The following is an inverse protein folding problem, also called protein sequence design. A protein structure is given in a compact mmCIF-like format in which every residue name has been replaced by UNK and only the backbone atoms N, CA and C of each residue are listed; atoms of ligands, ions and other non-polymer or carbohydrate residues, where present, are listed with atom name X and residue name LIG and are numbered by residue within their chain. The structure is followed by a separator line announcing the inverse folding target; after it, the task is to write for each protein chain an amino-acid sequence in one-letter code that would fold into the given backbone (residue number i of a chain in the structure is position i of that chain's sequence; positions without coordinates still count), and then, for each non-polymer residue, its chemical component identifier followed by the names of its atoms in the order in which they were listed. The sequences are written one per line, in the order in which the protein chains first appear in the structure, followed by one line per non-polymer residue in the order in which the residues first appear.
data_IF_346669217529
#
_entry.id   IF_346669217529
#
_cell.length_a   1.000
_cell.length_b   1.000
_cell.length_c   1.000
_cell.angle_alpha   90.00
_cell.angle_beta   90.00
_cell.angle_gamma   90.00
#
_symmetry.space_group_name_H-M   'P 1'
#
loop_
_entity.id
_entity.type
_entity.pdbx_description
1 polymer ?
#
# COMPACT_ATOMS: atom_id res chain seq x y z
N UNK A 1 3.71 10.11 -13.99
CA UNK A 1 5.23 10.33 -14.90
C UNK A 1 4.93 11.14 -15.90
N UNK A 2 6.00 11.55 -16.22
CA UNK A 2 6.14 12.82 -17.47
C UNK A 2 7.42 13.28 -17.60
N UNK A 3 7.73 14.40 -18.61
CA UNK A 3 8.66 14.76 -19.07
C UNK A 3 8.94 16.38 -18.09
N UNK A 4 10.26 16.40 -17.62
CA UNK A 4 10.68 17.72 -17.07
C UNK A 4 10.95 18.82 -18.10
N UNK A 5 9.72 20.13 -18.06
CA UNK A 5 9.32 21.21 -18.61
C UNK A 5 10.18 22.30 -18.44
N UNK A 6 10.20 22.54 -17.19
CA UNK A 6 11.09 23.70 -16.60
C UNK A 6 11.09 23.41 -15.70
N UNK A 7 12.50 23.81 -15.32
CA UNK A 7 13.38 24.21 -13.39
C UNK A 7 13.19 25.64 -13.04
N UNK A 8 12.69 24.96 -11.62
CA UNK A 8 13.55 26.26 -10.80
C UNK A 8 14.76 26.71 -10.98
N UNK A 9 15.15 27.89 -10.67
CA UNK A 9 16.31 28.63 -10.53
C UNK A 9 17.60 27.75 -10.01
N UNK A 10 17.38 27.40 -8.67
CA UNK A 10 18.06 26.25 -7.43
C UNK A 10 17.89 25.07 -7.64
N UNK A 11 17.20 24.18 -8.40
CA UNK A 11 17.27 23.19 -8.77
C UNK A 11 18.38 21.92 -9.51
N UNK A 12 18.82 21.49 -8.92
CA UNK A 12 20.19 20.50 -9.64
C UNK A 12 19.73 18.91 -9.56
N UNK A 13 18.63 18.31 -9.16
CA UNK A 13 18.24 16.90 -8.96
C UNK A 13 17.82 16.27 -10.69
N UNK A 14 17.32 17.83 -11.56
CA UNK A 14 16.68 16.90 -12.49
C UNK A 14 16.71 18.36 -13.36
N UNK A 15 17.00 17.78 -15.05
CA UNK A 15 16.95 19.03 -16.04
C UNK A 15 15.71 19.04 -16.72
N UNK A 16 15.54 20.22 -17.19
CA UNK A 16 14.47 19.89 -18.84
C UNK A 16 14.98 18.73 -19.53
N UNK A 17 14.07 17.79 -19.98
CA UNK A 17 14.16 17.15 -21.03
C UNK A 17 14.10 15.41 -20.01
N UNK A 18 14.76 15.64 -18.93
CA UNK A 18 14.39 14.46 -18.27
C UNK A 18 13.31 13.57 -17.98
N UNK A 19 13.10 12.35 -18.10
CA UNK A 19 11.69 11.60 -17.58
C UNK A 19 11.55 10.84 -16.59
N UNK A 20 10.67 12.12 -15.47
CA UNK A 20 10.58 11.44 -14.00
C UNK A 20 9.07 10.48 -13.62
N UNK A 21 8.80 10.12 -12.42
CA UNK A 21 7.89 9.62 -11.88
C UNK A 21 7.94 10.77 -10.73
N UNK A 22 6.76 10.91 -10.29
CA UNK A 22 6.39 12.08 -8.70
C UNK A 22 5.87 11.36 -7.49
N UNK A 23 6.73 11.16 -6.59
CA UNK A 23 6.33 10.54 -5.89
C UNK A 23 5.27 11.48 -4.88
N UNK A 24 4.11 11.24 -4.20
CA UNK A 24 3.33 11.90 -3.12
C UNK A 24 3.54 12.96 -1.81
N UNK A 25 4.62 12.70 -1.40
CA UNK A 25 4.83 13.12 -0.19
C UNK A 25 5.84 15.00 -0.79
N UNK A 26 5.34 15.78 -0.05
CA UNK A 26 5.20 17.27 0.16
C UNK A 26 5.79 17.83 1.65
N UNK A 27 6.72 18.78 1.40
CA UNK A 27 6.89 18.84 3.05
C UNK A 27 7.60 20.62 2.20
N UNK A 28 7.35 22.07 3.46
CA UNK A 28 8.43 22.61 3.66
C UNK A 28 9.54 22.59 4.08
N UNK A 29 10.45 22.79 2.79
CA UNK A 29 12.24 22.47 2.71
C UNK A 29 12.54 23.39 4.31
N UNK A 30 11.98 24.72 4.66
CA UNK A 30 12.49 25.10 5.58
C UNK A 30 11.69 24.44 6.99
N UNK A 31 10.76 23.79 6.53
CA UNK A 31 10.21 23.18 8.39
C UNK A 31 11.37 22.65 9.22
N UNK A 32 11.36 23.44 10.30
CA UNK A 32 12.58 22.61 11.67
C UNK A 32 12.78 21.47 11.58
N UNK A 33 11.76 20.57 11.59
CA UNK A 33 11.66 19.51 11.72
C UNK A 33 12.72 18.49 10.47
N UNK A 34 12.28 18.68 9.26
CA UNK A 34 12.62 18.81 7.90
C UNK A 34 14.80 18.45 7.91
N UNK A 35 14.77 20.07 8.59
CA UNK A 35 16.46 21.03 8.46
C UNK A 35 16.65 19.70 9.76
N UNK A 36 16.52 19.73 10.63
CA UNK A 36 16.54 18.23 11.79
C UNK A 36 17.53 17.12 11.05
N UNK A 37 17.07 17.01 9.68
CA UNK A 37 17.93 15.61 9.15
C UNK A 37 16.66 14.32 9.32
N UNK A 38 15.31 14.44 10.48
CA UNK A 38 14.42 13.51 10.67
C UNK A 38 13.91 13.22 9.16
N UNK A 39 12.57 11.92 9.56
CA UNK A 39 11.93 11.81 8.83
C UNK A 39 11.04 12.98 8.33
N UNK A 40 10.90 13.27 7.03
CA UNK A 40 9.90 14.62 6.77
C UNK A 40 8.69 14.12 6.56
N UNK A 41 8.55 12.87 6.65
CA UNK A 41 6.42 12.68 6.82
C UNK A 41 6.29 12.86 8.11
N UNK A 42 7.18 13.23 9.42
CA UNK A 42 6.64 13.43 10.53
C UNK A 42 6.62 14.78 10.51
N UNK A 43 7.20 15.55 9.61
CA UNK A 43 6.86 17.02 9.95
C UNK A 43 5.61 17.67 9.70
N UNK A 44 5.24 18.81 11.12
CA UNK A 44 4.12 19.35 10.54
C UNK A 44 4.03 20.03 9.65
N UNK A 45 4.68 20.40 8.84
CA UNK A 45 4.48 21.31 7.23
C UNK A 45 3.89 19.77 6.45
N UNK A 46 4.52 18.48 6.65
CA UNK A 46 3.81 17.20 5.08
C UNK A 46 2.19 17.26 4.86
N UNK A 47 2.48 17.40 3.34
CA UNK A 47 1.04 17.14 2.65
C UNK A 47 1.26 16.33 1.62
N UNK A 48 -0.17 15.64 1.57
CA UNK A 48 -0.07 14.89 0.14
C UNK A 48 -0.34 15.67 -1.17
N UNK A 49 0.77 16.08 -1.89
CA UNK A 49 0.59 16.22 -3.61
C UNK A 49 -0.52 15.58 -4.08
N UNK A 50 -1.26 16.28 -4.60
CA UNK A 50 -2.13 16.58 -5.31
C UNK A 50 -3.87 16.35 -4.80
N UNK A 51 -4.01 16.24 -3.30
CA UNK A 51 -4.86 15.38 -2.28
C UNK A 51 -4.65 16.94 -1.18
N UNK A 52 -3.81 17.35 -0.48
CA UNK A 52 -3.65 18.30 -0.01
C UNK A 52 -3.36 20.04 -0.32
N UNK A 53 -3.12 19.57 -1.56
CA UNK A 53 -2.33 20.86 -2.28
C UNK A 53 -3.20 21.09 -3.21
N UNK A 54 -3.37 22.23 -3.62
CA UNK A 54 -3.87 22.77 -4.57
C UNK A 54 -4.26 22.43 -6.10
N UNK A 55 -2.95 21.70 -6.81
CA UNK A 55 -2.30 21.39 -7.29
C UNK A 55 -1.60 19.79 -7.57
N UNK A 56 -2.00 18.93 -8.57
CA UNK A 56 -1.54 17.76 -8.92
C UNK A 56 -1.26 17.29 -10.13
N UNK A 57 -1.33 15.89 -10.04
CA UNK A 57 -1.19 15.14 -11.80
C UNK A 57 -1.98 15.17 -12.88
N UNK A 58 -3.72 15.67 -12.28
CA UNK A 58 -4.70 15.62 -12.98
C UNK A 58 -4.47 16.79 -13.86
N UNK A 59 -3.57 16.77 -15.03
CA UNK A 59 -3.48 18.24 -15.93
C UNK A 59 -2.35 17.63 -16.79
N UNK A 60 -2.44 18.66 -17.70
CA UNK A 60 -1.36 18.26 -18.88
C UNK A 60 0.19 18.92 -18.11
N UNK A 61 0.35 19.83 -17.53
CA UNK A 61 1.58 20.39 -16.94
C UNK A 61 1.03 20.85 -14.89
N UNK A 62 1.96 19.91 -14.84
CA UNK A 62 2.03 19.56 -13.25
C UNK A 62 3.17 20.38 -12.43
N UNK A 63 2.83 20.72 -11.54
CA UNK A 63 4.48 21.79 -10.43
C UNK A 63 5.12 20.06 -8.99
N UNK A 64 5.73 19.73 -9.16
CA UNK A 64 6.09 18.83 -8.00
C UNK A 64 7.69 19.48 -7.53
N UNK A 65 7.84 19.58 -6.27
CA UNK A 65 9.00 19.90 -5.48
C UNK A 65 10.36 19.06 -6.22
N UNK A 66 10.96 19.56 -6.54
CA UNK A 66 12.22 18.89 -6.47
C UNK A 66 12.70 17.42 -6.35
N UNK A 67 12.61 17.08 -5.01
CA UNK A 67 13.47 15.98 -4.03
C UNK A 67 12.12 14.58 -4.43
N UNK A 68 10.36 15.53 -4.99
CA UNK A 68 9.67 14.10 -5.50
C UNK A 68 9.69 13.62 -6.66
N UNK A 69 10.57 14.63 -7.43
CA UNK A 69 10.84 13.76 -8.91
C UNK A 69 12.17 12.86 -8.71
N UNK A 70 11.92 11.20 -9.34
CA UNK A 70 12.90 10.74 -9.51
C UNK A 70 12.89 9.80 -10.56
N UNK A 71 14.37 9.85 -11.38
CA UNK A 71 13.79 9.20 -12.72
C UNK A 71 13.22 7.83 -13.50
N UNK A 72 12.29 7.81 -14.12
CA UNK A 72 11.56 6.67 -14.48
C UNK A 72 12.11 5.74 -15.05
N UNK A 73 12.25 4.60 -14.42
CA UNK A 73 12.64 2.87 -15.11
C UNK A 73 11.85 3.32 -16.11
N UNK A 74 13.65 3.06 -17.27
CA UNK A 74 13.27 2.52 -18.40
C UNK A 74 12.59 1.50 -18.99
N UNK A 75 12.39 0.31 -18.30
CA UNK A 75 11.65 -0.39 -18.73
C UNK A 75 10.41 -0.30 -18.70
N UNK A 76 9.83 0.98 -18.10
CA UNK A 76 8.40 1.01 -17.64
C UNK A 76 7.77 1.45 -19.03
N UNK A 77 6.24 1.67 -19.79
CA UNK A 77 5.45 2.54 -20.32
C UNK A 77 5.26 3.29 -19.63
N UNK A 78 4.86 4.94 -19.97
CA UNK A 78 4.36 5.62 -19.10
C UNK A 78 2.95 5.62 -18.49
N UNK A 79 2.61 5.03 -18.21
CA UNK A 79 1.06 4.55 -17.60
C UNK A 79 1.86 3.84 -16.73
N UNK A 80 2.65 2.41 -16.81
CA UNK A 80 3.15 1.87 -15.92
C UNK A 80 3.94 2.45 -14.69
N UNK A 81 4.29 3.29 -15.40
CA UNK A 81 5.55 4.47 -14.32
C UNK A 81 4.38 5.31 -13.83
N UNK A 82 3.28 5.88 -14.34
CA UNK A 82 2.50 6.87 -13.36
C UNK A 82 1.57 5.74 -12.45
N UNK A 83 1.19 4.47 -12.71
CA UNK A 83 0.23 4.21 -11.66
C UNK A 83 0.98 3.52 -10.33
N UNK A 84 2.38 3.22 -10.44
CA UNK A 84 2.61 2.04 -9.18
C UNK A 84 3.42 3.79 -7.98
N UNK A 85 3.54 4.30 -7.81
CA UNK A 85 4.78 5.10 -7.05
C UNK A 85 3.56 5.30 -5.50
N UNK A 86 2.60 5.81 -5.84
CA UNK A 86 2.34 6.20 -4.67
C UNK A 86 1.66 4.94 -3.61
N UNK A 87 1.02 4.16 -4.21
CA UNK A 87 0.75 2.60 -3.61
C UNK A 87 1.96 1.59 -3.41
N UNK A 88 2.94 2.21 -3.81
CA UNK A 88 4.05 1.10 -3.92
C UNK A 88 5.04 1.61 -2.89
N UNK A 89 5.02 3.01 -2.56
CA UNK A 89 6.48 3.86 -1.93
C UNK A 89 5.32 3.66 -0.54
N UNK A 90 3.98 3.72 -0.20
CA UNK A 90 3.17 3.45 1.26
C UNK A 90 3.08 1.76 1.70
N UNK A 91 3.34 0.69 0.52
CA UNK A 91 3.37 -0.33 0.71
C UNK A 91 4.34 -0.38 1.76
N UNK A 92 5.97 0.23 0.62
CA UNK A 92 6.99 0.20 1.49
C UNK A 92 6.96 0.33 2.60
N UNK A 93 6.67 1.51 2.50
CA UNK A 93 6.90 2.24 4.23
C UNK A 93 6.29 1.43 5.16
N UNK A 94 4.86 0.78 5.30
CA UNK A 94 4.31 -0.25 6.11
C UNK A 94 5.16 -1.59 6.16
N UNK A 95 5.96 -1.81 5.27
CA UNK A 95 6.67 -3.26 5.43
C UNK A 95 8.14 -2.75 6.20
N UNK A 96 8.36 -1.91 5.57
CA UNK A 96 10.32 -1.81 5.95
C UNK A 96 10.21 -0.25 6.79
N UNK A 97 9.31 0.58 6.84
CA UNK A 97 9.71 2.24 7.83
C UNK A 97 9.73 1.80 8.81
N UNK A 98 9.30 0.90 9.89
CA UNK A 98 8.93 0.66 11.32
C UNK A 98 9.51 -0.73 11.58
N UNK A 99 11.13 -0.06 11.97
CA UNK A 99 11.81 -1.22 12.67
C UNK A 99 11.34 -1.48 14.48
N UNK A 100 11.61 -2.57 14.65
CA UNK A 100 12.69 -3.83 14.19
C UNK A 100 11.59 -4.44 13.22
N UNK A 101 10.63 -4.04 13.07
CA UNK A 101 8.79 -4.33 12.28
C UNK A 101 9.53 -4.33 10.88
N UNK A 102 10.43 -5.12 10.38
CA UNK A 102 10.62 -5.23 8.88
C UNK A 102 10.53 -6.37 8.24
N UNK A 103 9.99 -6.57 7.02
CA UNK A 103 9.62 -7.99 6.06
C UNK A 103 11.76 -8.50 6.30
N UNK A 104 11.88 -9.34 6.90
CA UNK A 104 13.04 -10.38 6.17
C UNK A 104 12.35 -11.50 5.64
N UNK A 105 13.64 -12.44 5.21
CA UNK A 105 13.56 -13.82 4.56
C UNK A 105 12.50 -14.34 5.33
N UNK A 106 11.72 -14.97 4.76
CA UNK A 106 11.17 -16.34 5.51
C UNK A 106 9.25 -15.81 6.35
N UNK A 107 9.61 -14.35 6.49
CA UNK A 107 8.56 -13.89 7.91
C UNK A 107 6.48 -13.81 6.80
N UNK A 108 6.47 -14.12 7.84
CA UNK A 108 4.96 -13.97 7.61
C UNK A 108 3.95 -12.70 7.30
N UNK A 109 3.88 -12.48 6.11
CA UNK A 109 3.11 -10.87 5.85
C UNK A 109 1.25 -11.34 5.51
N UNK A 110 -0.07 -10.76 6.57
CA UNK A 110 -0.90 -11.27 5.76
C UNK A 110 -1.63 -9.51 5.52
N UNK A 111 -1.69 -10.04 4.48
CA UNK A 111 -2.12 -8.47 3.38
C UNK A 111 -4.18 -8.43 2.90
N UNK A 112 -4.66 -7.40 3.38
CA UNK A 112 -5.77 -7.43 3.66
C UNK A 112 -6.09 -6.49 2.00
N UNK A 113 -7.27 -6.78 1.67
CA UNK A 113 -7.38 -6.03 0.25
C UNK A 113 -6.49 -6.06 -0.39
N UNK A 114 -5.86 -7.93 -0.70
CA UNK A 114 -4.85 -8.35 -1.54
C UNK A 114 -4.28 -7.80 -2.84
N UNK A 115 -5.72 -7.92 -3.40
CA UNK A 115 -6.15 -7.73 -4.89
C UNK A 115 -6.47 -5.82 -5.38
N UNK A 116 -6.33 -5.10 -4.52
CA UNK A 116 -5.93 -3.54 -4.73
C UNK A 116 -5.19 -3.25 -4.87
N UNK A 117 -4.53 -1.93 -5.44
CA UNK A 117 -3.43 -1.42 -5.93
C UNK A 117 -2.56 -0.96 -4.79
N UNK A 118 -3.17 -1.01 -3.86
CA UNK A 118 -1.69 -1.03 -2.26
C UNK A 118 -1.68 -2.44 -2.46
N UNK A 119 -2.59 -3.68 -1.94
CA UNK A 119 -2.38 -4.66 -1.25
C UNK A 119 -1.24 -5.66 -2.46
N UNK A 120 -2.09 -5.15 -4.09
CA UNK A 120 -0.88 -6.16 -4.64
C UNK A 120 0.38 -5.52 -4.70
N UNK A 121 0.98 -4.32 -4.61
CA UNK A 121 2.11 -4.36 -4.29
C UNK A 121 3.04 -4.22 -2.82
N UNK A 122 1.78 -4.66 -1.91
CA UNK A 122 2.34 -5.15 -0.72
C UNK A 122 2.48 -6.79 -0.82
N UNK A 123 1.83 -7.26 -1.59
CA UNK A 123 2.46 -8.91 -2.36
C UNK A 123 3.70 -8.85 -2.77
N UNK A 124 4.32 -7.89 -4.02
CA UNK A 124 4.66 -7.87 -5.01
C UNK A 124 6.09 -7.77 -4.10
N UNK A 125 6.37 -6.41 -3.13
CA UNK A 125 7.27 -6.35 -2.08
C UNK A 125 7.52 -7.08 -1.26
N UNK A 126 6.55 -7.92 -0.26
CA UNK A 126 7.15 -8.75 0.13
C UNK A 126 7.38 -9.94 0.00
N UNK A 127 7.31 -10.61 -1.39
CA UNK A 127 8.08 -11.66 -2.37
C UNK A 127 9.49 -11.01 -2.94
N UNK A 128 9.42 -9.85 -3.24
CA UNK A 128 10.80 -9.13 -3.67
C UNK A 128 11.87 -9.70 -2.31
N UNK A 129 11.75 -9.00 -1.39
CA UNK A 129 12.22 -9.05 0.22
C UNK A 129 12.48 -10.49 0.62
N UNK A 130 11.67 -11.60 -0.23
CA UNK A 130 12.05 -12.93 0.57
C UNK A 130 11.13 -13.48 1.63
N UNK A 131 10.24 -12.19 2.01
CA UNK A 131 8.97 -12.31 2.84
C UNK A 131 7.82 -13.27 2.02
N UNK A 132 6.92 -13.90 3.26
CA UNK A 132 5.69 -14.83 2.60
C UNK A 132 4.61 -14.45 2.88
N UNK A 133 3.33 -13.73 1.97
CA UNK A 133 2.56 -13.01 1.80
C UNK A 133 1.62 -14.33 1.90
N UNK A 134 0.39 -13.71 2.04
CA UNK A 134 -1.07 -15.02 2.09
C UNK A 134 -1.78 -13.41 2.11
N UNK A 135 -2.80 -13.53 0.89
CA UNK A 135 -3.52 -12.45 0.50
C UNK A 135 -4.70 -13.10 1.04
N UNK A 136 -5.86 -11.63 1.59
CA UNK A 136 -7.12 -11.71 1.99
C UNK A 136 -7.56 -11.09 0.63
N UNK A 137 -8.68 -11.26 0.41
CA UNK A 137 -9.41 -11.09 -0.91
C UNK A 137 -11.57 -10.85 -0.55
N UNK A 138 -12.32 -10.22 -1.20
CA UNK A 138 -12.93 -10.74 -1.22
C UNK A 138 -14.18 -11.38 -2.13
N UNK A 139 -13.66 -12.06 -2.89
CA UNK A 139 -14.11 -13.25 -3.70
C UNK A 139 -13.29 -13.62 -4.38
N UNK A 140 -13.50 -15.05 -5.27
CA UNK A 140 -12.45 -16.20 -5.53
C UNK A 140 -11.78 -15.94 -7.02
N UNK A 141 -12.29 -15.02 -7.55
CA UNK A 141 -11.41 -14.60 -8.68
C UNK A 141 -10.46 -13.76 -8.15
N UNK A 142 -10.69 -12.92 -7.44
CA UNK A 142 -9.47 -12.39 -7.15
C UNK A 142 -7.92 -12.87 -6.64
N UNK A 143 -8.30 -14.45 -6.09
CA UNK A 143 -7.41 -15.17 -5.61
C UNK A 143 -6.42 -15.51 -6.33
N UNK A 144 -6.52 -15.64 -7.91
CA UNK A 144 -5.52 -16.17 -9.24
C UNK A 144 -4.47 -14.45 -9.16
N UNK A 145 -5.11 -13.79 -9.11
CA UNK A 145 -4.57 -12.29 -9.16
C UNK A 145 -3.44 -12.30 -8.21
N UNK A 146 -3.80 -12.41 -7.00
CA UNK A 146 -2.90 -12.25 -5.84
C UNK A 146 -1.79 -13.57 -6.04
N UNK A 147 -2.18 -14.37 -6.34
CA UNK A 147 -1.33 -15.77 -6.55
C UNK A 147 -0.69 -15.11 -7.82
N UNK A 148 -0.55 -14.83 -8.62
CA UNK A 148 0.18 -14.61 -9.83
C UNK A 148 1.11 -13.19 -9.41
N UNK A 149 1.04 -12.32 -8.30
CA UNK A 149 1.36 -11.54 -7.98
C UNK A 149 1.84 -11.41 -6.44
N UNK A 150 2.55 -12.88 -6.34
CA UNK A 150 3.11 -13.25 -5.28
C UNK A 150 2.37 -13.45 -3.97
N UNK A 151 1.50 -13.93 -3.77
CA UNK A 151 0.82 -14.63 -2.22
C UNK A 151 1.13 -16.29 -2.72
N UNK A 152 1.55 -16.64 -1.55
CA UNK A 152 1.81 -18.02 -1.23
C UNK A 152 0.53 -18.52 -1.02
N UNK A 153 -0.63 -18.05 -0.90
CA UNK A 153 -2.02 -18.77 -0.40
C UNK A 153 -3.08 -17.24 0.04
N UNK A 154 -4.17 -17.59 -0.54
CA UNK A 154 -5.10 -16.75 -0.12
C UNK A 154 -6.62 -17.03 0.40
N UNK A 155 -7.05 -15.72 1.02
CA UNK A 155 -8.42 -16.21 1.83
C UNK A 155 -9.50 -15.59 1.79
N UNK A 156 -10.36 -15.89 1.44
CA UNK A 156 -11.43 -15.08 0.83
C UNK A 156 -12.57 -14.73 2.30
N UNK A 157 -12.46 -13.36 2.28
CA UNK A 157 -13.05 -13.18 3.86
C UNK A 157 -14.43 -13.70 3.87
N UNK A 158 -15.24 -13.39 2.09
CA UNK A 158 -16.94 -14.14 2.56
C UNK A 158 -17.25 -14.96 3.16
N UNK A 159 -16.34 -16.41 2.97
CA UNK A 159 -16.24 -17.65 4.09
C UNK A 159 -16.41 -17.06 5.52
N UNK A 160 -16.54 -16.05 6.07
CA UNK A 160 -16.52 -15.57 7.69
C UNK A 160 -17.48 -14.49 7.55
N UNK A 161 -18.23 -14.75 8.67
CA UNK A 161 -19.48 -13.52 8.81
C UNK A 161 -18.91 -12.46 10.56
N UNK A 162 -17.69 -13.11 11.15
CA UNK A 162 -17.33 -12.41 12.51
C UNK A 162 -16.85 -10.75 11.83
N UNK A 163 -17.45 -10.28 11.22
CA UNK A 163 -16.48 -8.94 10.97
C UNK A 163 -17.56 -8.23 11.59
N UNK A 164 -16.70 -6.56 12.02
CA UNK A 164 -16.69 -5.85 12.42
C UNK A 164 -16.93 -5.70 13.90
N UNK A 165 -17.73 -4.98 14.64
CA UNK A 165 -17.29 -4.84 16.45
C UNK A 165 -16.81 -5.94 17.27
N UNK A 166 -15.98 -6.03 17.76
CA UNK A 166 -15.66 -6.89 18.37
C UNK A 166 -16.83 -7.24 20.28
N UNK A 167 -17.48 -7.81 19.74
CA UNK A 167 -18.45 -7.95 21.08
C UNK A 167 -17.80 -7.16 22.92
N UNK A 168 -18.50 -7.37 23.41
CA UNK A 168 -18.01 -6.80 24.90
C UNK A 168 -17.82 -8.19 25.84
N UNK A 169 -16.46 -7.87 26.28
CA UNK A 169 -16.14 -9.59 26.61
C UNK A 169 -16.91 -9.96 27.78
N UNK A 170 -17.92 -8.84 28.27
CA UNK A 170 -18.68 -9.35 29.62
C UNK A 170 -19.88 -10.39 28.64
N UNK A 171 -20.08 -10.09 27.84
CA UNK A 171 -21.16 -11.22 27.16
C UNK A 171 -20.16 -12.34 26.59
N UNK A 172 -20.17 -13.41 27.45
CA UNK A 172 -19.20 -14.70 27.17
C UNK A 172 -19.77 -15.01 26.37
N UNK A 173 -21.34 -15.20 25.62
CA UNK A 173 -22.32 -15.82 24.21
C UNK A 173 -21.75 -14.99 23.19
N UNK A 174 -21.66 -13.54 23.44
CA UNK A 174 -21.82 -13.37 21.32
C UNK A 174 -19.99 -13.00 21.81
N UNK A 175 -19.18 -13.05 22.38
CA UNK A 175 -17.52 -12.98 22.46
C UNK A 175 -17.03 -14.08 22.09
N UNK A 176 -17.87 -15.13 22.78
CA UNK A 176 -17.36 -16.91 21.94
C UNK A 176 -17.33 -16.94 20.63
N UNK A 177 -18.86 -17.07 20.18
CA UNK A 177 -19.41 -16.83 19.11
C UNK A 177 -17.99 -16.10 17.52
N UNK A 178 -17.99 -14.84 18.63
CA UNK A 178 -16.86 -14.03 17.22
C UNK A 178 -15.71 -14.69 17.27
N UNK A 179 -14.65 -14.95 18.90
CA UNK A 179 -13.38 -15.40 18.85
C UNK A 179 -13.70 -16.78 18.42
N UNK A 180 -14.87 -17.60 18.03
CA UNK A 180 -14.97 -18.85 17.30
C UNK A 180 -14.58 -18.52 15.60
N UNK A 181 -15.19 -17.19 14.73
CA UNK A 181 -15.05 -17.13 14.08
C UNK A 181 -13.27 -16.57 13.63
N UNK A 182 -13.07 -15.44 14.72
CA UNK A 182 -11.21 -15.34 14.24
C UNK A 182 -10.52 -16.17 14.43
N UNK A 183 -10.41 -17.62 14.98
CA UNK A 183 -10.04 -18.85 15.21
C UNK A 183 -9.91 -19.62 14.30
N UNK A 184 -11.51 -19.88 13.41
CA UNK A 184 -11.38 -20.19 12.32
C UNK A 184 -10.51 -19.43 10.86
N UNK A 185 -10.61 -17.99 11.29
CA UNK A 185 -9.57 -17.14 10.03
C UNK A 185 -8.25 -17.71 10.36
N UNK A 186 -8.28 -17.36 11.64
CA UNK A 186 -6.57 -18.15 11.98
C UNK A 186 -6.26 -19.56 11.50
N UNK A 187 -7.02 -20.33 11.39
CA UNK A 187 -6.83 -21.46 11.50
C UNK A 187 -6.99 -21.06 9.76
N UNK A 188 -7.31 -20.53 8.59
CA UNK A 188 -6.95 -20.32 7.14
C UNK A 188 -5.72 -19.97 6.63
N UNK A 189 -5.78 -18.95 7.79
CA UNK A 189 -4.02 -18.16 7.46
C UNK A 189 -3.03 -19.52 7.39
N UNK A 190 -3.14 -20.50 8.71
CA UNK A 190 -2.17 -21.61 8.78
C UNK A 190 -2.57 -22.58 7.26
N UNK A 191 -3.62 -22.48 7.31
CA UNK A 191 -4.40 -23.57 5.91
C UNK A 191 -3.66 -23.36 4.51
N UNK A 192 -3.54 -21.47 4.36
CA UNK A 192 -3.13 -21.02 3.56
C UNK A 192 -1.34 -21.11 3.49
N UNK A 193 -0.71 -21.27 4.29
CA UNK A 193 1.00 -20.94 4.70
C UNK A 193 0.90 -22.41 4.52
N UNK A 194 0.46 -23.50 4.95
CA UNK A 194 0.72 -24.90 5.17
C UNK A 194 1.60 -25.14 6.78
N UNK A 195 1.20 -24.63 7.51
CA UNK A 195 2.00 -24.68 8.60
C UNK A 195 1.42 -23.91 9.78
N UNK A 196 1.46 -23.87 11.07
CA UNK A 196 0.94 -23.41 11.80
C UNK A 196 1.84 -22.54 12.12
N UNK A 197 1.71 -21.38 11.66
CA UNK A 197 2.22 -19.74 11.83
C UNK A 197 1.47 -18.97 12.25
N UNK A 198 1.83 -18.22 12.96
CA UNK A 198 1.09 -16.49 12.75
C UNK A 198 2.02 -15.56 12.45
N UNK A 199 0.98 -14.06 11.31
CA UNK A 199 1.41 -13.12 10.70
C UNK A 199 2.59 -12.40 11.75
N UNK A 200 3.91 -12.22 11.14
CA UNK A 200 4.52 -11.31 11.85
C UNK A 200 4.28 -9.87 11.53
N UNK A 201 3.43 -9.50 10.19
CA UNK A 201 3.01 -8.61 9.83
C UNK A 201 1.76 -8.64 9.36
N UNK A 202 1.07 -7.97 10.10
CA UNK A 202 -0.54 -7.52 9.06
C UNK A 202 -0.37 -6.25 8.60
N UNK A 203 -0.85 -6.17 7.47
CA UNK A 203 -0.69 -5.24 6.83
C UNK A 203 -2.44 -4.80 6.22
N UNK A 204 -2.43 -3.94 6.93
CA UNK A 204 -4.03 -3.42 7.51
C UNK A 204 -4.37 -2.25 7.14
N UNK A 205 -5.63 -1.98 5.91
CA UNK A 205 -6.21 -1.17 5.69
C UNK A 205 -7.41 -0.73 5.65
N UNK A 206 -8.75 -1.86 6.22
CA UNK A 206 -10.06 -1.96 6.19
C UNK A 206 -10.07 -1.08 7.52
N UNK A 207 -9.69 -1.50 8.39
CA UNK A 207 -9.84 -0.66 9.76
C UNK A 207 -10.92 -1.55 10.39
N UNK A 208 -11.52 -0.82 10.64
CA UNK A 208 -13.07 -0.95 11.89
C UNK A 208 -13.63 -1.95 11.75
N UNK A 209 -13.67 -3.22 10.08
CA UNK A 209 -14.29 -4.34 9.99
C UNK A 209 -13.01 -5.58 9.96
N UNK A 210 -11.75 -5.62 10.36
CA UNK A 210 -10.70 -6.39 10.05
C UNK A 210 -9.92 -6.30 11.31
N UNK A 211 -9.90 -5.12 11.70
CA UNK A 211 -8.44 -5.06 12.63
C UNK A 211 -8.92 -5.67 14.32
N UNK A 212 -9.75 -5.89 14.63
CA UNK A 212 -10.68 -7.46 15.72
C UNK A 212 -9.39 -8.30 15.87
N UNK A 213 -10.26 -8.61 14.39
CA UNK A 213 -9.67 -10.34 13.62
C UNK A 213 -7.98 -10.04 13.40
N UNK A 214 -7.59 -8.80 12.86
CA UNK A 214 -6.18 -8.69 12.85
C UNK A 214 -5.37 -8.94 14.33
N UNK A 215 -5.88 -7.98 14.97
CA UNK A 215 -5.27 -7.95 16.16
C UNK A 215 -5.05 -9.62 16.89
N UNK A 216 -5.79 -10.29 16.62
CA UNK A 216 -6.19 -11.60 17.18
C UNK A 216 -4.89 -12.41 16.56
N UNK A 217 -5.11 -12.54 15.24
CA UNK A 217 -4.36 -13.95 14.22
C UNK A 217 -2.92 -12.79 14.50
N UNK A 218 -2.26 -11.57 14.59
CA UNK A 218 -1.14 -11.44 14.41
C UNK A 218 0.03 -11.86 15.50
N UNK A 219 1.48 -12.46 15.46
CA UNK A 219 1.53 -13.26 16.00
C UNK A 219 2.08 -12.33 17.22
N UNK A 220 2.35 -13.25 17.96
CA UNK A 220 3.87 -12.49 19.44
C UNK A 220 4.76 -12.20 18.76
N UNK A 221 5.14 -10.52 19.47
CA UNK A 221 5.99 -9.46 18.77
C UNK A 221 5.97 -8.82 17.62
N UNK A 222 4.63 -9.45 17.23
CA UNK A 222 4.47 -8.68 15.85
C UNK A 222 4.03 -7.60 15.63
N UNK A 223 3.47 -6.99 14.59
CA UNK A 223 3.38 -5.78 14.44
C UNK A 223 1.69 -5.71 13.40
N UNK A 224 0.64 -4.62 13.59
CA UNK A 224 -0.23 -4.72 13.06
C UNK A 224 0.03 -3.19 12.54
N UNK A 225 0.19 -3.18 11.09
CA UNK A 225 0.53 -1.75 10.67
C UNK A 225 -0.72 -1.09 9.36
N UNK A 226 -1.03 -0.06 10.11
CA UNK A 226 -2.19 0.49 9.02
C UNK A 226 -1.87 1.87 8.34
N UNK A 227 -2.58 2.08 7.02
CA UNK A 227 -2.56 3.17 6.66
C UNK A 227 -4.06 4.18 6.10
N UNK A 228 -4.97 3.31 6.50
CA UNK A 228 -6.66 3.64 6.20
C UNK A 228 -7.33 3.15 6.99
N UNK A 229 -8.61 3.54 6.74
CA UNK A 229 -10.01 2.94 7.49
C UNK A 229 -11.42 2.55 6.86
N UNK A 230 -10.86 2.26 5.41
CA UNK A 230 -11.85 1.74 4.26
C UNK A 230 -13.58 1.89 4.98
N UNK A 231 -13.42 0.68 6.06
CA UNK A 231 -14.74 0.52 6.16
C UNK A 231 -15.08 1.23 7.56
N UNK A 232 -14.55 1.75 8.35
CA UNK A 232 -14.59 3.13 9.20
C UNK A 232 -13.86 3.12 10.46
N UNK A 233 -13.87 3.76 11.30
CA UNK A 233 -12.91 4.58 11.64
C UNK A 233 -12.60 3.78 14.04
N UNK A 234 -14.28 3.36 13.70
CA UNK A 234 -14.28 3.32 15.28
C UNK A 234 -14.21 1.77 15.35
N UNK A 235 -12.68 1.74 16.58
CA UNK A 235 -12.76 -0.31 16.89
C UNK A 235 -12.74 -0.46 18.02
N UNK A 236 -12.81 -1.42 18.10
CA UNK A 236 -12.76 -2.22 19.69
C UNK A 236 -11.89 -3.41 19.47
N UNK A 237 -11.26 -3.27 20.49
CA UNK A 237 -9.85 -4.26 20.60
C UNK A 237 -9.72 -4.87 22.21
N UNK A 238 -9.72 -6.60 22.09
CA UNK A 238 -9.07 -7.26 23.30
C UNK A 238 -7.45 -6.64 23.67
N UNK A 239 -7.50 -5.89 24.59
CA UNK A 239 -6.48 -5.40 24.36
C UNK A 239 -5.20 -6.71 25.76
N UNK A 240 -5.61 -7.67 25.94
CA UNK A 240 -5.27 -9.36 26.35
C UNK A 240 -4.39 -9.41 25.29
N UNK A 241 -4.82 -9.67 24.15
CA UNK A 241 -3.91 -10.19 23.00
C UNK A 241 -3.22 -9.32 22.84
N UNK A 242 -3.41 -8.01 22.86
CA UNK A 242 -2.09 -6.51 22.37
C UNK A 242 -0.95 -6.66 23.43
N UNK A 243 -1.09 -6.83 24.66
CA UNK A 243 -0.20 -6.23 25.44
C UNK A 243 0.55 -7.94 26.01
N UNK A 244 -0.37 -8.90 26.47
CA UNK A 244 0.25 -10.01 26.65
C UNK A 244 0.95 -10.86 25.55
N UNK A 245 0.84 -10.31 24.52
CA UNK A 245 1.89 -11.01 23.29
C UNK A 245 2.68 -9.84 22.70
N UNK A 246 2.14 -8.80 23.53
CA UNK A 246 3.79 -7.38 23.32
C UNK A 246 3.65 -7.33 21.84
N UNK A 247 2.62 -6.88 20.81
CA UNK A 247 2.37 -6.57 19.74
C UNK A 247 2.31 -4.83 19.69
N UNK A 248 3.04 -4.68 18.50
CA UNK A 248 2.73 -3.30 18.14
C UNK A 248 1.47 -2.86 16.96
N UNK A 249 0.49 -1.39 17.05
CA UNK A 249 -0.10 -1.12 16.39
C UNK A 249 0.50 0.19 15.82
N UNK A 250 0.64 0.24 14.57
CA UNK A 250 1.65 1.14 13.94
C UNK A 250 0.48 1.85 12.89
N UNK A 251 0.21 3.20 12.66
CA UNK A 251 -0.57 4.26 11.88
C UNK A 251 0.82 4.56 11.00
N UNK A 252 0.09 4.14 9.53
CA UNK A 252 1.99 4.52 8.35
C UNK A 252 1.09 5.58 7.38
N UNK A 253 1.58 6.74 7.12
CA UNK A 253 0.91 7.69 5.96
C UNK A 253 2.00 7.88 4.69
N UNK A 254 1.71 7.73 3.72
CA UNK A 254 2.60 8.07 2.57
C UNK A 254 3.87 7.53 2.76
N UNK A 255 4.79 8.01 2.02
CA UNK A 255 6.18 7.28 2.25
C UNK A 255 7.12 8.89 2.39
N UNK A 256 8.40 8.63 2.53
CA UNK A 256 9.63 10.02 2.33
C UNK A 256 10.36 9.71 0.88
N UNK A 257 11.48 10.34 0.69
CA UNK A 257 12.26 10.34 -0.60
C UNK A 257 13.06 8.56 -0.60
N UNK A 258 13.49 8.25 0.65
CA UNK A 258 14.17 6.90 0.67
C UNK A 258 13.31 5.33 0.53
N UNK A 259 12.44 5.83 1.17
CA UNK A 259 10.80 4.58 0.60
C UNK A 259 10.98 4.60 -0.91
N UNK A 260 10.55 6.05 -1.38
CA UNK A 260 10.20 5.91 -2.55
C UNK A 260 11.14 5.44 -3.68
N UNK A 261 12.73 5.93 -3.75
CA UNK A 261 13.71 5.55 -3.98
C UNK A 261 13.79 3.96 -4.11
N UNK A 262 13.69 3.53 -2.78
CA UNK A 262 13.56 2.16 -2.52
C UNK A 262 12.76 0.99 -3.52
N UNK A 263 11.71 1.39 -3.47
CA UNK A 263 10.28 0.75 -3.80
C UNK A 263 10.63 0.95 -5.96
N UNK A 264 11.07 2.45 -6.24
CA UNK A 264 11.19 2.31 -7.61
C UNK A 264 12.62 1.61 -7.85
N UNK A 265 13.63 1.39 -7.34
CA UNK A 265 14.57 0.53 -7.67
C UNK A 265 14.26 -1.09 -7.88
N UNK A 266 13.30 -1.00 -7.02
CA UNK A 266 12.93 -2.48 -6.74
C UNK A 266 12.10 -3.00 -8.49
N UNK A 267 11.26 -1.49 -8.37
CA UNK A 267 10.56 -1.81 -10.27
C UNK A 267 11.77 -1.76 -11.38
N UNK A 268 12.69 -0.86 -11.11
CA UNK A 268 13.48 -0.85 -12.35
C UNK A 268 14.45 -2.25 -12.38
N UNK A 269 14.40 -2.96 -11.43
CA UNK A 269 14.99 -4.21 -11.64
C UNK A 269 14.56 -5.35 -12.01
N UNK A 270 12.98 -5.09 -12.23
CA UNK A 270 12.31 -5.88 -12.47
C UNK A 270 11.75 -7.21 -11.12
N UNK A 271 12.14 -6.98 -10.05
CA UNK A 271 11.59 -7.59 -8.77
C UNK A 271 10.09 -7.16 -8.16
N UNK A 272 9.59 -5.93 -8.71
CA UNK A 272 8.26 -5.87 -8.31
C UNK A 272 7.44 -5.07 -9.33
N UNK A 273 6.87 -6.16 -9.76
CA UNK A 273 5.92 -5.17 -11.32
C UNK A 273 4.48 -4.23 -10.62
N UNK A 274 4.63 -3.24 -11.82
CA UNK A 274 3.82 -2.02 -11.20
C UNK A 274 2.04 -2.28 -10.89
N UNK A 275 1.89 -3.27 -11.07
CA UNK A 275 0.41 -3.97 -11.05
C UNK A 275 -0.53 -3.49 -11.49
N UNK A 276 -0.06 -2.39 -13.02
CA UNK A 276 -1.08 -1.93 -14.09
C UNK A 276 -2.13 -2.68 -14.62
N UNK A 277 -3.37 -2.49 -14.26
CA UNK A 277 -4.49 -2.71 -14.80
C UNK A 277 -5.06 -3.15 -15.80
N UNK A 278 -5.10 -1.76 -15.79
CA UNK A 278 -6.22 -1.01 -17.12
C UNK A 278 -5.60 0.53 -17.19
N UNK A 279 -5.47 0.86 -18.68
CA UNK A 279 -5.57 2.34 -18.90
C UNK A 279 -6.22 2.48 -19.63
N UNK A 280 -6.47 4.06 -19.16
CA UNK A 280 -7.91 5.05 -19.50
C UNK A 280 -7.44 6.07 -20.17
N UNK A 281 -8.00 6.77 -20.98
CA UNK A 281 -7.70 8.17 -21.66
C UNK A 281 -8.01 9.05 -20.49
N UNK A 282 -7.77 10.63 -20.62
CA UNK A 282 -7.66 11.43 -19.88
C UNK A 282 -9.61 12.05 -19.63
N UNK A 283 -10.54 12.11 -20.57
CA UNK A 283 -11.48 12.17 -20.64
C UNK A 283 -12.19 11.18 -19.80
N UNK A 284 -12.14 10.05 -19.60
CA UNK A 284 -12.64 8.98 -18.63
C UNK A 284 -12.23 8.92 -17.11
N UNK A 285 -11.20 10.20 -16.56
CA UNK A 285 -11.22 9.90 -15.50
C UNK A 285 -12.40 9.73 -14.42
N UNK A 286 -13.37 10.58 -14.79
CA UNK A 286 -14.93 10.79 -13.99
C UNK A 286 -15.39 9.11 -13.79
N UNK A 287 -15.05 7.82 -15.28
CA UNK A 287 -15.14 6.98 -14.94
C UNK A 287 -14.66 6.08 -13.79
N UNK A 288 -13.31 6.20 -14.01
CA UNK A 288 -12.34 5.70 -13.06
C UNK A 288 -12.79 6.21 -11.48
N UNK A 289 -12.72 7.57 -11.26
CA UNK A 289 -13.61 7.32 -9.52
C UNK A 289 -14.63 6.81 -8.93
N UNK A 290 -15.88 6.88 -10.22
CA UNK A 290 -17.32 6.19 -10.05
C UNK A 290 -16.88 4.69 -9.78
N UNK A 291 -16.32 4.05 -10.72
CA UNK A 291 -15.31 2.55 -10.50
C UNK A 291 -15.05 2.15 -9.23
N UNK A 292 -14.05 3.03 -8.53
CA UNK A 292 -13.43 3.11 -7.19
C UNK A 292 -14.30 3.68 -6.08
N UNK A 293 -15.38 4.17 -6.54
CA UNK A 293 -16.45 4.56 -5.16
C UNK A 293 -17.41 3.17 -5.09
N UNK A 294 -17.73 2.44 -6.42
CA UNK A 294 -18.61 1.42 -6.16
C UNK A 294 -17.90 0.08 -6.01
N UNK A 295 -16.75 0.14 -5.76
CA UNK A 295 -15.52 -0.87 -5.43
C UNK A 295 -15.48 -2.07 -6.83
N UNK A 296 -15.82 -1.22 -8.50
CA UNK A 296 -15.82 -1.93 -9.64
C UNK A 296 -14.81 -1.91 -10.42
N UNK A 297 -13.42 -1.07 -9.86
CA UNK A 297 -12.34 -1.23 -10.14
C UNK A 297 -11.67 -2.06 -10.71
N UNK A 298 -10.69 -2.25 -11.53
CA UNK A 298 -10.16 -3.58 -12.37
C UNK A 298 -8.85 -4.32 -10.91
N UNK A 299 -8.57 -5.40 -10.84
CA UNK A 299 -7.60 -5.43 -9.45
C UNK A 299 -6.03 -4.81 -10.07
N UNK A 300 -5.22 -4.65 -9.02
CA UNK A 300 -4.21 -3.42 -9.45
C UNK A 300 -4.37 -2.38 -8.86
N UNK A 301 -3.78 -1.32 -10.10
CA UNK A 301 -3.93 -0.17 -9.72
C UNK A 301 -4.26 0.26 -11.75
N UNK A 302 -5.01 1.71 -11.38
CA UNK A 302 -5.80 2.37 -12.98
C UNK A 302 -4.17 3.15 -13.21
N UNK A 303 -4.13 3.32 -14.65
CA UNK A 303 -3.50 4.34 -15.38
C UNK A 303 -4.56 5.30 -16.62
N UNK A 304 -3.89 6.61 -16.30
CA UNK A 304 -4.72 7.67 -16.89
C UNK A 304 -3.67 8.17 -17.82
N UNK A 305 -4.10 8.73 -19.42
CA UNK A 305 -2.86 8.66 -20.34
C UNK A 305 -3.48 10.31 -20.19
N UNK A 306 -2.29 11.49 -19.85
CA UNK A 306 -3.28 12.77 -20.37
C UNK A 306 -2.28 13.27 -21.70
N UNK A 307 -1.20 13.38 -21.93
CA UNK A 307 -0.26 13.73 -23.16
C UNK A 307 -0.16 12.74 -23.60
N UNK A 308 0.04 11.69 -23.26
CA UNK A 308 0.69 10.62 -24.14
C UNK A 308 -0.76 10.20 -25.44
N UNK A 309 0.29 9.58 -26.82
CA UNK A 309 -0.67 9.69 -27.27
C UNK A 309 -1.29 8.19 -27.58
N UNK A 310 -0.73 7.21 -26.95
CA UNK A 310 -1.37 5.97 -26.95
C UNK A 310 -0.72 5.37 -25.66
N UNK A 311 -1.34 4.12 -25.54
CA UNK A 311 -0.52 3.30 -24.44
C UNK A 311 0.59 2.28 -24.67
N UNK A 312 1.23 2.17 -24.27
CA UNK A 312 2.85 1.05 -24.65
C UNK A 312 3.60 2.34 -24.99
N UNK A 313 4.09 3.36 -24.48
CA UNK A 313 4.95 4.26 -25.13
C UNK A 313 5.82 4.67 -23.89
N UNK A 314 6.81 4.89 -24.22
CA UNK A 314 7.83 5.39 -22.71
C UNK A 314 9.15 3.90 -22.76
N UNK A 315 9.09 3.36 -23.09
CA UNK A 315 9.82 1.96 -22.94
C UNK A 315 11.11 2.18 -23.56
N UNK A 316 12.27 2.35 -22.59
CA UNK A 316 13.61 2.21 -23.67
C UNK A 316 13.28 1.28 -24.75
N UNK A 317 13.96 0.66 -25.60
CA UNK A 317 14.02 -0.19 -26.48
C UNK A 317 15.45 -1.48 -25.65
#
# INVERSE_FOLDING_TARGET
SGIVWAVGQDVKNVKVGDEVIVHSGWWRPDDPWVKSGKDPMLAESTRIWGYQTNYGSYCQFARAQAHQCLPKPKRLTWEEAGCFLLCGSTAYRMLMGWAPHTVEKGDVVLVWGAAGGLGSLALEITRALGGRAVGVVSDEAKKKFCMEHGAIGTINRSDFTHWGPMPDTKDAKAYGEWAKGARAFGKAVWDALGERTSPKIVFEHPGEATLPTSEFVCGTGGMIVICAGTTGYNVTLDLRYHWMRQKRFQGSHLSNDEQAAAVTKLVADGKVDPCLSKTYDFDEIAECHQLMLENKHPYGNMGVLVNARKAGEGRAA
#
